data_IF_230802352298
#
_entry.id   IF_230802352298
#
_cell.length_a   1.000
_cell.length_b   1.000
_cell.length_c   1.000
_cell.angle_alpha   90.00
_cell.angle_beta   90.00
_cell.angle_gamma   90.00
#
_symmetry.space_group_name_H-M   'P 1'
#
loop_
_entity.id
_entity.type
_entity.pdbx_description
1 polymer ?
#
# COMPACT_ATOMS: atom_id res chain seq x y z
N UNK A 1 9.56 -9.27 -16.63
CA UNK A 1 8.93 -9.69 -15.59
C UNK A 1 9.96 -9.44 -14.09
N UNK A 2 9.21 -8.49 -13.23
CA UNK A 2 10.31 -8.33 -11.83
C UNK A 2 10.66 -9.95 -11.49
N UNK A 3 11.45 -9.89 -10.15
CA UNK A 3 11.80 -11.10 -9.66
C UNK A 3 10.86 -11.64 -9.14
N UNK A 4 10.15 -10.82 -8.39
CA UNK A 4 8.96 -10.48 -7.16
C UNK A 4 7.72 -11.56 -8.39
N UNK A 5 7.14 -11.09 -9.25
CA UNK A 5 6.01 -11.53 -9.16
C UNK A 5 6.57 -12.93 -10.40
N UNK A 6 8.05 -13.34 -10.35
CA UNK A 6 8.11 -14.56 -11.14
C UNK A 6 8.42 -15.34 -9.94
N UNK A 7 8.61 -15.25 -8.94
CA UNK A 7 8.39 -15.83 -7.25
C UNK A 7 7.14 -16.40 -6.59
N UNK A 8 6.11 -16.14 -7.23
CA UNK A 8 4.62 -15.54 -6.67
C UNK A 8 3.89 -16.02 -8.01
N UNK A 9 4.12 -16.82 -9.02
CA UNK A 9 3.53 -17.61 -9.96
C UNK A 9 2.76 -16.56 -11.11
N UNK A 10 2.03 -15.60 -10.49
CA UNK A 10 0.84 -14.92 -11.60
C UNK A 10 1.47 -13.50 -11.98
N UNK A 11 2.85 -13.53 -12.97
CA UNK A 11 3.51 -12.17 -13.07
C UNK A 11 2.99 -10.89 -12.53
N UNK A 12 2.54 -10.21 -13.21
CA UNK A 12 2.44 -8.24 -12.66
C UNK A 12 0.60 -8.39 -11.66
N UNK A 13 0.51 -9.82 -11.51
CA UNK A 13 -0.83 -9.40 -10.99
C UNK A 13 -1.17 -10.78 -9.56
N UNK A 14 0.10 -11.07 -9.13
CA UNK A 14 0.47 -11.86 -8.43
C UNK A 14 -0.32 -12.03 -6.79
N UNK A 15 -0.59 -10.67 -6.89
CA UNK A 15 -2.04 -10.13 -5.35
C UNK A 15 -3.20 -10.61 -5.87
N UNK A 16 -3.36 -11.10 -7.21
CA UNK A 16 -4.86 -11.98 -7.30
C UNK A 16 -5.31 -12.90 -7.09
N UNK A 17 -3.81 -13.80 -6.83
CA UNK A 17 -3.95 -14.84 -6.85
C UNK A 17 -4.36 -15.71 -5.09
N UNK A 18 -5.66 -16.34 -5.14
CA UNK A 18 -5.83 -17.28 -3.90
C UNK A 18 -5.16 -17.34 -3.30
N UNK A 19 -3.94 -18.19 -3.56
CA UNK A 19 -3.35 -19.11 -2.51
C UNK A 19 -2.57 -18.02 -2.18
N UNK A 20 -1.82 -16.96 -2.58
CA UNK A 20 -1.18 -16.04 -1.53
C UNK A 20 -2.13 -15.09 -0.20
N UNK A 21 -3.14 -15.84 -0.22
CA UNK A 21 -4.02 -15.79 1.40
C UNK A 21 -4.86 -16.76 1.83
N UNK A 22 -3.90 -17.70 1.49
CA UNK A 22 -4.74 -19.17 1.88
C UNK A 22 -3.65 -19.74 3.20
N UNK A 23 -4.59 -20.49 3.12
CA UNK A 23 -4.29 -21.19 4.71
C UNK A 23 -3.21 -22.23 4.56
N UNK A 24 -2.48 -22.74 3.40
CA UNK A 24 -1.30 -23.54 3.40
C UNK A 24 0.23 -22.59 3.90
N UNK A 25 -0.01 -21.26 3.77
CA UNK A 25 0.85 -20.44 3.75
C UNK A 25 0.85 -20.02 4.99
N UNK A 26 -0.57 -19.97 5.76
CA UNK A 26 -0.27 -20.05 7.47
C UNK A 26 -0.28 -20.80 8.18
N UNK A 27 0.23 -22.23 7.60
CA UNK A 27 0.63 -23.58 8.58
C UNK A 27 2.09 -23.22 8.87
N UNK A 28 2.97 -22.59 7.68
CA UNK A 28 4.20 -22.37 8.48
C UNK A 28 4.30 -21.17 9.72
N UNK A 29 4.86 -22.15 11.00
CA UNK A 29 5.34 -21.59 11.84
C UNK A 29 6.49 -20.86 11.90
N UNK A 30 7.02 -19.90 11.26
CA UNK A 30 7.95 -18.92 10.78
C UNK A 30 7.00 -18.16 10.86
N UNK A 31 6.02 -18.17 9.90
CA UNK A 31 5.29 -16.99 9.85
C UNK A 31 4.49 -16.51 10.65
N UNK A 32 3.92 -17.04 11.05
CA UNK A 32 2.68 -17.41 12.72
C UNK A 32 3.63 -16.53 13.56
N UNK A 33 4.75 -16.99 13.57
CA UNK A 33 6.10 -16.03 15.11
C UNK A 33 6.22 -14.47 14.25
N UNK A 34 6.41 -14.44 13.04
CA UNK A 34 6.83 -13.24 12.38
C UNK A 34 5.62 -12.33 12.86
N UNK A 35 4.31 -12.78 11.94
CA UNK A 35 3.22 -12.10 12.26
C UNK A 35 3.04 -11.47 13.70
N UNK A 36 3.37 -12.35 14.56
CA UNK A 36 2.81 -11.74 16.11
C UNK A 36 4.05 -10.91 16.58
N UNK A 37 5.05 -10.95 16.10
CA UNK A 37 6.08 -10.06 16.08
C UNK A 37 5.94 -8.83 15.68
N UNK A 38 5.38 -8.65 14.82
CA UNK A 38 5.24 -7.47 13.63
C UNK A 38 4.39 -6.52 14.37
N UNK A 39 3.18 -7.14 14.97
CA UNK A 39 2.27 -6.03 15.33
C UNK A 39 2.87 -5.73 17.00
N UNK A 40 4.22 -5.51 17.59
CA UNK A 40 4.96 -5.52 18.47
C UNK A 40 6.22 -5.41 18.15
N UNK A 41 7.23 -5.58 18.30
CA UNK A 41 8.69 -5.51 18.35
C UNK A 41 9.29 -4.91 16.62
N UNK A 42 9.00 -5.60 15.97
CA UNK A 42 9.08 -5.52 14.39
C UNK A 42 8.83 -4.24 13.85
N UNK A 43 7.44 -3.87 14.28
CA UNK A 43 6.59 -2.53 13.84
C UNK A 43 7.40 -1.44 14.57
N UNK A 44 7.76 -1.00 15.67
CA UNK A 44 8.25 -0.24 16.75
C UNK A 44 9.61 0.50 16.79
N UNK A 45 10.64 -1.20 16.16
CA UNK A 45 11.90 -0.88 15.28
C UNK A 45 11.82 -0.54 13.99
N UNK A 46 10.88 -0.99 13.30
CA UNK A 46 10.73 -0.24 12.31
C UNK A 46 10.35 1.50 12.41
N UNK A 47 9.68 1.62 13.14
CA UNK A 47 9.24 3.43 13.10
C UNK A 47 10.76 3.96 13.64
N UNK A 48 11.76 3.43 14.52
CA UNK A 48 12.68 4.07 15.31
C UNK A 48 13.69 4.04 14.41
N UNK A 49 14.06 2.94 13.13
CA UNK A 49 14.99 2.77 11.93
C UNK A 49 14.16 3.67 11.14
N UNK A 50 13.15 4.06 10.41
CA UNK A 50 12.51 4.89 9.66
C UNK A 50 13.06 6.57 10.34
N UNK A 51 12.64 7.22 11.29
CA UNK A 51 13.49 7.70 11.88
C UNK A 51 14.84 8.22 12.38
N UNK A 52 15.78 7.60 11.92
CA UNK A 52 17.13 7.60 11.68
C UNK A 52 17.23 7.51 10.49
N UNK A 53 16.86 6.90 9.69
CA UNK A 53 17.09 7.38 8.25
C UNK A 53 16.66 8.62 7.75
N UNK A 54 15.55 9.35 8.18
CA UNK A 54 15.08 10.26 7.97
C UNK A 54 15.77 11.57 8.36
N UNK A 55 16.96 11.38 9.47
CA UNK A 55 17.47 12.33 10.19
C UNK A 55 19.05 12.85 9.13
N UNK A 56 19.34 11.39 8.64
CA UNK A 56 20.53 11.19 7.87
C UNK A 56 19.95 11.59 6.37
N UNK A 57 19.19 11.18 5.77
CA UNK A 57 18.56 12.37 5.11
C UNK A 57 18.21 14.17 4.98
N UNK A 58 18.02 14.24 5.86
CA UNK A 58 17.81 15.78 6.28
C UNK A 58 18.85 16.33 6.59
N UNK A 59 20.32 15.23 6.85
CA UNK A 59 21.32 15.90 7.17
C UNK A 59 22.19 15.54 5.68
N UNK A 60 21.80 15.57 4.57
CA UNK A 60 22.00 15.30 3.04
C UNK A 60 23.10 13.93 3.07
N UNK A 61 23.04 13.28 4.12
CA UNK A 61 24.13 11.81 3.92
C UNK A 61 23.81 10.88 3.65
N UNK A 62 23.70 10.28 2.38
CA UNK A 62 23.52 8.95 2.12
C UNK A 62 24.14 7.80 2.26
N UNK A 63 22.69 7.08 2.28
CA UNK A 63 23.10 5.43 2.35
C UNK A 63 24.17 4.68 1.78
N UNK A 64 25.39 4.35 2.18
CA UNK A 64 25.64 3.11 1.34
C UNK A 64 24.75 1.93 0.34
N UNK A 65 25.09 2.21 -0.83
CA UNK A 65 23.74 1.21 -1.76
C UNK A 65 24.04 -0.37 -1.28
N UNK A 66 25.22 -0.57 -0.89
CA UNK A 66 24.87 -2.51 -0.15
C UNK A 66 23.97 -2.40 0.89
N UNK A 67 23.83 -1.06 1.90
CA UNK A 67 23.02 -1.43 2.95
C UNK A 67 21.65 -1.25 2.55
N UNK A 68 21.65 0.58 1.95
CA UNK A 68 20.17 -0.11 1.13
C UNK A 68 19.71 -1.28 0.24
N UNK A 69 20.50 -1.73 -0.41
CA UNK A 69 20.32 -3.18 -0.98
C UNK A 69 19.73 -4.32 -0.05
N UNK A 70 20.39 -4.41 1.09
CA UNK A 70 19.89 -5.34 2.01
C UNK A 70 18.86 -4.59 2.72
N UNK A 71 18.56 -4.07 2.95
CA UNK A 71 17.40 -3.36 3.66
C UNK A 71 16.08 -3.81 2.58
N UNK A 72 16.16 -3.52 1.01
CA UNK A 72 15.28 -4.08 0.21
C UNK A 72 14.88 -5.61 -0.04
N UNK A 73 15.90 -6.44 0.16
CA UNK A 73 16.07 -7.43 -0.18
C UNK A 73 15.49 -8.25 1.02
N UNK A 74 15.36 -7.57 2.44
CA UNK A 74 14.82 -7.61 3.96
C UNK A 74 13.59 -7.70 3.74
N UNK A 75 13.01 -6.78 3.25
CA UNK A 75 11.74 -6.03 2.89
C UNK A 75 10.70 -7.10 2.20
N UNK A 76 11.33 -7.24 0.83
CA UNK A 76 11.24 -8.02 -0.23
C UNK A 76 10.52 -9.68 0.05
N UNK A 77 11.34 -10.29 1.15
CA UNK A 77 10.97 -11.49 1.68
C UNK A 77 10.42 -11.49 3.06
N UNK A 78 10.22 -10.08 4.26
CA UNK A 78 9.32 -10.16 5.16
C UNK A 78 8.37 -9.71 4.79
N UNK A 79 8.44 -8.57 4.37
CA UNK A 79 7.34 -6.88 4.60
C UNK A 79 7.66 -6.64 3.31
N UNK A 80 7.15 -6.69 2.38
CA UNK A 80 7.19 -6.00 0.94
C UNK A 80 5.30 -5.60 0.69
N UNK A 81 5.51 -4.41 0.03
CA UNK A 81 4.32 -3.68 -0.61
C UNK A 81 3.96 -3.87 -1.73
N UNK A 82 2.92 -3.37 -2.69
CA UNK A 82 2.39 -2.61 -3.94
C UNK A 82 1.06 -1.67 -3.45
N UNK A 83 1.49 -0.64 -5.00
CA UNK A 83 0.43 0.03 -5.08
C UNK A 83 -0.61 -0.68 -5.47
N UNK A 84 -1.95 -0.74 -5.72
CA UNK A 84 -2.79 -0.86 -5.88
C UNK A 84 -4.41 -0.20 -6.48
N UNK A 85 -4.72 -0.39 -7.42
CA UNK A 85 -6.26 0.60 -7.80
C UNK A 85 -7.15 0.21 -7.08
N UNK A 86 -8.47 0.90 -6.74
CA UNK A 86 -9.78 0.50 -6.64
C UNK A 86 -10.02 -0.16 -6.89
N UNK A 87 -9.83 -0.58 -8.50
CA UNK A 87 -10.69 -1.55 -9.57
C UNK A 87 -10.12 -3.26 -8.64
N UNK A 88 -8.84 -3.38 -8.48
CA UNK A 88 -7.45 -4.09 -7.53
C UNK A 88 -8.15 -4.89 -6.65
N UNK A 89 -8.48 -3.57 -5.89
CA UNK A 89 -9.06 -3.56 -4.38
C UNK A 89 -10.46 -4.51 -4.40
N UNK A 90 -11.54 -3.97 -5.40
CA UNK A 90 -12.85 -4.44 -5.75
C UNK A 90 -12.93 -5.75 -5.79
N UNK A 91 -11.83 -6.57 -7.21
CA UNK A 91 -11.41 -7.48 -7.25
C UNK A 91 -10.57 -8.62 -6.39
N UNK A 92 -10.22 -8.29 -5.63
CA UNK A 92 -9.54 -9.10 -4.35
C UNK A 92 -10.30 -8.94 -2.89
N UNK A 93 -10.70 -8.03 -2.48
CA UNK A 93 -12.16 -7.59 -1.40
C UNK A 93 -13.40 -8.75 -2.05
N UNK A 94 -13.75 -8.76 -3.04
CA UNK A 94 -15.05 -9.13 -3.65
C UNK A 94 -15.33 -10.32 -3.69
N UNK A 95 -13.88 -11.20 -3.36
CA UNK A 95 -13.99 -12.86 -3.65
C UNK A 95 -13.03 -13.19 -2.09
N UNK A 96 -13.25 -12.32 -0.88
CA UNK A 96 -12.50 -12.65 0.54
C UNK A 96 -14.30 -13.50 1.07
N UNK A 97 -13.64 -14.76 2.09
CA UNK A 97 -15.26 -15.42 2.54
C UNK A 97 -15.04 -14.34 4.00
N UNK A 98 -14.18 -14.20 4.22
CA UNK A 98 -14.10 -12.65 5.52
C UNK A 98 -12.98 -11.60 5.60
N UNK A 99 -13.40 -10.42 5.95
CA UNK A 99 -12.59 -9.13 5.86
C UNK A 99 -12.90 -8.88 7.42
N UNK A 100 -11.77 -8.41 7.94
CA UNK A 100 -11.70 -7.57 8.95
C UNK A 100 -10.72 -5.99 8.92
N UNK A 101 -11.72 -5.41 9.61
CA UNK A 101 -11.11 -4.04 9.80
C UNK A 101 -10.20 -3.56 10.97
N UNK A 102 -9.31 -3.24 11.07
CA UNK A 102 -7.90 -3.22 11.99
C UNK A 102 -7.50 -1.85 12.81
N UNK A 103 -6.66 -1.98 13.43
CA UNK A 103 -5.91 -0.39 13.99
C UNK A 103 -4.97 -1.01 13.38
N UNK A 104 -4.50 0.45 12.77
CA UNK A 104 -3.46 0.65 12.14
C UNK A 104 -1.57 0.15 13.37
N UNK A 105 -1.23 -0.63 12.21
CA UNK A 105 0.18 -0.76 13.33
C UNK A 105 1.27 0.46 13.23
N UNK A 106 1.18 1.02 12.36
CA UNK A 106 2.23 2.06 11.64
C UNK A 106 1.67 3.00 12.90
N UNK A 107 0.42 3.73 12.99
CA UNK A 107 0.17 4.97 13.30
C UNK A 107 0.04 4.50 15.02
N UNK A 108 -0.17 3.50 15.35
CA UNK A 108 -0.14 3.11 16.33
C UNK A 108 1.50 3.03 17.31
N UNK A 109 2.52 2.15 16.70
CA UNK A 109 3.49 2.05 17.31
C UNK A 109 4.38 3.63 16.94
N UNK A 110 3.94 4.70 15.56
CA UNK A 110 4.74 6.03 15.86
C UNK A 110 4.29 6.87 16.60
N UNK A 111 2.69 7.21 16.46
CA UNK A 111 1.58 8.23 17.24
C UNK A 111 0.93 7.73 18.40
N UNK A 112 0.94 6.33 19.09
CA UNK A 112 -0.17 5.93 19.88
C UNK A 112 -1.83 6.23 19.43
N UNK A 113 -1.83 6.80 18.65
CA UNK A 113 -3.07 7.08 18.09
C UNK A 113 -3.80 6.09 17.17
N UNK A 114 -5.04 5.53 17.88
CA UNK A 114 -5.96 4.20 17.05
C UNK A 114 -6.73 5.08 15.74
N UNK A 115 -6.10 4.45 14.23
CA UNK A 115 -6.93 4.55 13.42
C UNK A 115 -7.04 3.56 12.43
N UNK A 116 -8.38 3.32 11.66
CA UNK A 116 -8.91 2.42 11.18
C UNK A 116 -8.72 2.46 9.91
N UNK A 117 -7.62 2.06 9.13
CA UNK A 117 -7.08 2.36 7.76
C UNK A 117 -6.73 1.24 7.00
N UNK A 118 -6.70 -0.30 7.62
CA UNK A 118 -6.02 -1.28 7.84
C UNK A 118 -6.86 -2.02 7.97
N UNK A 119 -6.74 -3.34 6.28
CA UNK A 119 -7.80 -4.78 6.36
C UNK A 119 -7.27 -5.48 6.07
N UNK A 120 -8.02 -6.31 6.96
CA UNK A 120 -7.21 -8.05 6.05
C UNK A 120 -8.46 -8.93 5.80
N UNK A 121 -8.14 -10.09 4.59
CA UNK A 121 -9.23 -10.30 4.12
C UNK A 121 -8.42 -12.24 4.28
N UNK A 122 -9.44 -12.86 4.46
CA UNK A 122 -9.07 -14.28 3.97
C UNK A 122 -9.68 -15.02 3.31
N UNK A 123 -10.01 -16.14 1.96
CA UNK A 123 -10.42 -16.37 1.24
C UNK A 123 -11.34 -17.58 1.50
N UNK A 124 -10.93 -18.32 3.19
CA UNK A 124 -11.76 -19.39 3.50
C UNK A 124 -12.50 -18.86 5.07
N UNK A 125 -13.03 -19.62 5.06
CA UNK A 125 -13.62 -19.32 6.88
C UNK A 125 -12.77 -19.06 7.35
N UNK A 126 -11.64 -19.80 8.05
CA UNK A 126 -10.67 -19.65 9.34
C UNK A 126 -10.00 -18.43 8.93
N UNK A 127 -10.56 -17.57 10.15
CA UNK A 127 -9.81 -15.77 9.93
C UNK A 127 -8.76 -15.81 10.70
N UNK A 128 -7.44 -16.18 10.07
CA UNK A 128 -5.86 -16.21 10.36
C UNK A 128 -5.47 -14.87 11.48
N UNK A 129 -6.14 -13.88 10.89
CA UNK A 129 -6.38 -12.64 11.91
C UNK A 129 -7.00 -13.01 13.46
N UNK A 130 -8.17 -13.64 13.69
CA UNK A 130 -8.11 -14.08 15.18
C UNK A 130 -6.99 -13.96 15.67
N UNK A 131 -6.08 -14.97 15.60
CA UNK A 131 -4.99 -14.76 16.11
C UNK A 131 -3.93 -13.92 16.66
N UNK A 132 -4.40 -12.69 16.05
CA UNK A 132 -3.88 -10.81 16.42
C UNK A 132 -3.92 -10.63 17.77
N UNK A 133 -2.96 -10.21 18.75
CA UNK A 133 -3.20 -9.63 20.14
C UNK A 133 -3.77 -8.22 19.33
N UNK A 134 -4.69 -8.09 20.16
CA UNK A 134 -5.33 -6.43 19.66
C UNK A 134 -5.01 -6.09 21.02
N UNK A 135 -4.78 -6.44 22.23
CA UNK A 135 -3.62 -5.72 23.53
C UNK A 135 -2.60 -4.94 23.28
N UNK A 136 -1.86 -5.14 21.89
CA UNK A 136 -0.96 -4.50 21.79
C UNK A 136 -1.53 -2.80 21.54
N UNK A 137 -2.91 -2.72 20.42
CA UNK A 137 -3.59 -1.41 21.01
C UNK A 137 -4.40 -1.32 22.29
N UNK A 138 -4.32 -1.71 23.07
CA UNK A 138 -5.32 -1.39 23.73
C UNK A 138 -6.56 -1.70 24.03
N UNK A 139 -6.93 -2.58 22.92
CA UNK A 139 -8.40 -2.80 22.79
C UNK A 139 -8.73 -4.46 23.33
N UNK A 140 -9.58 -4.57 23.41
CA UNK A 140 -10.03 -6.12 23.31
C UNK A 140 -10.07 -6.72 22.47
N UNK A 141 -10.28 -8.23 22.14
CA UNK A 141 -10.28 -8.58 21.19
C UNK A 141 -11.30 -8.45 20.12
N UNK A 142 -12.58 -8.05 20.51
CA UNK A 142 -13.94 -8.00 19.41
C UNK A 142 -14.02 -6.44 19.14
N UNK A 143 -13.55 -6.04 20.22
CA UNK A 143 -13.25 -4.35 19.46
C UNK A 143 -12.14 -4.05 18.24
N UNK A 144 -11.05 -4.31 18.79
CA UNK A 144 -9.52 -4.62 17.56
C UNK A 144 -10.03 -5.27 16.56
N UNK A 145 -10.95 -6.39 16.24
CA UNK A 145 -10.90 -7.41 15.12
C UNK A 145 -12.62 -6.07 14.31
N UNK A 146 -12.85 -5.32 13.80
CA UNK A 146 -14.04 -4.72 13.16
C UNK A 146 -14.16 -5.59 12.21
N UNK A 147 -15.16 -6.72 12.08
CA UNK A 147 -15.71 -7.58 11.09
C UNK A 147 -16.21 -6.71 10.13
N UNK A 148 -16.29 -6.74 8.84
CA UNK A 148 -17.19 -5.80 7.93
C UNK A 148 -17.77 -7.03 6.90
N UNK A 149 -18.67 -7.01 6.08
CA UNK A 149 -18.44 -7.37 4.51
C UNK A 149 -17.44 -6.90 3.72
N UNK A 150 -17.40 -7.72 2.58
CA UNK A 150 -16.33 -7.53 1.54
C UNK A 150 -17.01 -6.35 0.76
N UNK A 151 -18.28 -6.12 0.74
CA UNK A 151 -19.54 -4.41 0.43
C UNK A 151 -19.25 -3.23 1.33
N UNK A 152 -18.80 -3.42 2.49
CA UNK A 152 -18.62 -2.24 3.79
C UNK A 152 -17.29 -2.05 2.99
N UNK A 153 -16.53 -3.27 2.91
CA UNK A 153 -14.71 -2.67 3.00
C UNK A 153 -14.27 -1.66 2.28
N UNK A 154 -15.05 -2.43 0.82
CA UNK A 154 -15.26 -1.74 -0.35
C UNK A 154 -15.80 0.00 -0.32
N UNK A 155 -16.90 0.03 0.54
CA UNK A 155 -17.50 1.24 0.15
C UNK A 155 -16.17 2.09 1.47
N UNK A 156 -16.10 1.69 2.22
CA UNK A 156 -15.00 2.15 2.87
C UNK A 156 -13.71 2.89 2.48
N UNK A 157 -13.47 1.98 2.11
CA UNK A 157 -12.10 1.76 0.95
C UNK A 157 -11.89 2.98 0.34
N UNK A 158 -13.23 2.87 -0.93
CA UNK A 158 -13.76 4.26 -1.55
C UNK A 158 -13.49 5.23 -0.71
N UNK A 159 -14.43 5.98 0.78
CA UNK A 159 -14.52 7.09 1.15
C UNK A 159 -13.05 7.25 1.55
N UNK A 160 -12.27 6.33 1.76
CA UNK A 160 -10.84 6.87 2.18
C UNK A 160 -10.02 7.75 1.07
N UNK A 161 -10.29 6.60 -0.25
CA UNK A 161 -9.69 7.31 -1.72
C UNK A 161 -10.00 8.42 -1.91
N UNK A 162 -11.30 8.94 -1.75
CA UNK A 162 -11.60 10.23 -1.64
C UNK A 162 -11.03 11.38 -1.14
N UNK A 163 -10.26 11.22 0.28
CA UNK A 163 -9.48 11.65 0.79
C UNK A 163 -8.21 11.61 1.12
N UNK A 164 -7.57 11.12 -0.63
CA UNK A 164 -6.76 10.90 -0.66
C UNK A 164 -5.38 9.67 -0.35
N UNK A 165 -6.71 8.82 0.41
CA UNK A 165 -5.48 7.69 0.40
C UNK A 165 -4.89 6.73 -0.78
N UNK A 166 -3.98 6.04 -0.29
CA UNK A 166 -3.46 5.31 -1.40
C UNK A 166 -3.59 3.79 -1.09
N UNK A 167 -4.13 2.84 -1.80
CA UNK A 167 -4.12 1.61 -1.61
C UNK A 167 -3.04 0.68 -2.11
N UNK A 168 -2.40 -0.01 -0.93
CA UNK A 168 -1.17 -0.83 -1.04
C UNK A 168 -1.26 -1.96 -0.19
N UNK A 169 -0.98 -2.99 -1.02
CA UNK A 169 -1.02 -4.19 -0.54
C UNK A 169 0.10 -4.70 0.28
N UNK A 170 0.24 -5.51 1.12
CA UNK A 170 1.43 -5.84 1.94
C UNK A 170 1.63 -7.43 2.23
N UNK A 171 3.09 -7.81 2.39
CA UNK A 171 3.25 -9.19 2.55
C UNK A 171 3.22 -9.56 3.94
N UNK A 172 3.27 -10.74 4.60
CA UNK A 172 3.55 -11.22 5.90
C UNK A 172 4.67 -12.15 5.38
N UNK A 173 5.73 -11.95 5.46
CA UNK A 173 6.71 -13.07 5.07
C UNK A 173 5.82 -13.72 3.44
N UNK A 174 6.49 -12.62 2.50
CA UNK A 174 6.50 -13.37 1.03
C UNK A 174 5.78 -14.91 0.93
N UNK A 175 5.17 -14.99 0.27
CA UNK A 175 4.30 -14.19 -0.23
C UNK A 175 2.92 -14.44 -0.22
N UNK A 176 2.98 -14.72 1.45
CA UNK A 176 1.35 -14.23 1.78
C UNK A 176 0.98 -12.99 2.24
N UNK A 177 -0.01 -12.43 1.50
CA UNK A 177 -0.71 -11.09 1.74
C UNK A 177 -1.51 -10.97 3.17
N UNK A 178 -0.83 -10.28 3.75
CA UNK A 178 -1.23 -9.71 5.51
C UNK A 178 -2.40 -9.17 5.20
N UNK A 179 -2.49 -7.83 4.57
CA UNK A 179 -2.89 -6.41 5.15
C UNK A 179 -3.18 -5.51 3.39
N UNK A 180 -3.94 -4.82 3.51
CA UNK A 180 -4.37 -4.23 2.69
C UNK A 180 -4.25 -2.75 3.37
N UNK A 181 -3.85 -1.79 2.87
CA UNK A 181 -3.31 -0.54 4.04
C UNK A 181 -3.94 0.73 3.02
N UNK A 182 -4.58 1.80 3.27
CA UNK A 182 -5.27 2.94 2.36
C UNK A 182 -4.91 3.89 3.25
N UNK A 183 -3.54 4.34 2.81
CA UNK A 183 -2.76 5.22 3.50
C UNK A 183 -2.42 6.92 2.48
N UNK A 184 -2.60 7.35 3.22
CA UNK A 184 -1.67 9.17 2.91
C UNK A 184 -0.03 8.74 2.54
N UNK A 185 0.64 9.12 2.36
CA UNK A 185 2.29 9.57 2.14
C UNK A 185 2.58 9.57 3.28
N UNK A 186 2.20 10.56 3.67
CA UNK A 186 2.66 10.95 5.34
C UNK A 186 2.48 10.19 6.46
N UNK A 187 1.88 9.39 6.31
CA UNK A 187 1.07 9.03 7.46
C UNK A 187 2.10 7.11 7.34
N UNK A 188 2.13 6.77 6.17
CA UNK A 188 2.33 5.35 6.05
C UNK A 188 4.09 5.39 6.23
N UNK A 189 4.19 4.69 7.27
CA UNK A 189 6.13 4.32 7.08
C UNK A 189 6.59 3.71 5.93
N UNK A 190 5.64 2.96 5.06
CA UNK A 190 6.49 2.27 3.63
C UNK A 190 6.32 3.34 2.84
N UNK A 191 5.58 3.98 2.30
CA UNK A 191 5.29 5.39 1.62
C UNK A 191 6.48 6.78 1.69
N UNK A 192 6.73 6.66 3.34
CA UNK A 192 7.35 7.60 3.34
C UNK A 192 9.02 6.97 3.48
N UNK A 193 9.37 5.45 3.38
CA UNK A 193 10.70 5.43 2.80
C UNK A 193 11.23 5.28 1.36
N UNK A 194 10.23 5.88 0.59
CA UNK A 194 10.02 6.06 -0.65
C UNK A 194 11.24 7.14 -0.87
N UNK A 195 10.44 8.32 -0.11
CA UNK A 195 11.29 9.37 -0.02
C UNK A 195 12.67 9.59 0.34
N UNK A 196 13.27 8.18 0.75
CA UNK A 196 14.71 7.95 1.43
C UNK A 196 15.11 7.09 0.62
N UNK A 197 14.84 6.89 -0.70
CA UNK A 197 15.28 6.24 -2.14
C UNK A 197 15.68 4.68 -1.06
N UNK A 198 14.48 4.09 -0.52
CA UNK A 198 14.59 2.64 0.14
C UNK A 198 13.57 1.99 -0.43
N UNK A 199 13.24 1.36 -1.82
CA UNK A 199 12.11 0.67 -2.40
C UNK A 199 11.72 -0.17 -1.64
N UNK A 200 10.64 -0.38 -0.32
CA UNK A 200 10.03 -0.96 0.29
C UNK A 200 8.61 -1.67 -0.50
N UNK A 201 8.22 -1.06 -1.52
CA UNK A 201 6.95 -1.58 -2.19
C UNK A 201 7.11 -1.48 -4.06
N UNK A 202 6.45 -2.35 -4.72
CA UNK A 202 6.39 -1.78 -6.43
C UNK A 202 5.62 -0.80 -6.52
N UNK A 203 5.78 -0.16 -7.61
CA UNK A 203 4.54 0.27 -8.48
C UNK A 203 3.64 -0.24 -8.31
N UNK A 204 2.03 0.16 -8.82
CA UNK A 204 1.12 -0.78 -9.16
C UNK A 204 0.96 -1.08 -10.99
N UNK A 205 0.41 -1.78 -11.50
CA UNK A 205 0.23 -2.44 -12.26
C UNK A 205 -0.39 -1.56 -13.62
N UNK A 206 -0.91 -0.28 -13.09
CA UNK A 206 -0.89 0.50 -13.67
C UNK A 206 -0.24 2.33 -14.31
N UNK A 207 -0.59 2.43 -15.28
CA UNK A 207 -0.24 3.79 -15.39
C UNK A 207 -0.97 5.34 -15.45
N UNK A 208 -1.47 6.23 -15.29
CA UNK A 208 -2.04 7.32 -16.01
C UNK A 208 -1.63 7.90 -16.67
N UNK A 209 -2.41 7.92 -18.05
CA UNK A 209 -2.51 8.66 -18.73
C UNK A 209 -3.58 9.66 -19.15
N UNK A 210 -3.45 11.02 -19.64
CA UNK A 210 -3.46 12.49 -19.92
C UNK A 210 -4.07 12.26 -21.27
N UNK A 211 -5.58 12.61 -21.29
CA UNK A 211 -6.51 13.04 -22.65
C UNK A 211 -6.08 14.35 -22.84
N UNK A 212 -5.31 14.63 -23.99
CA UNK A 212 -5.27 16.00 -24.07
C UNK A 212 -6.38 16.78 -24.45
N UNK A 213 -7.26 16.72 -25.42
CA UNK A 213 -7.97 17.23 -25.79
C UNK A 213 -9.64 17.60 -25.16
N UNK A 214 -9.33 16.79 -23.82
CA UNK A 214 -10.22 17.10 -22.73
C UNK A 214 -9.80 17.51 -21.42
N UNK A 215 -8.39 18.15 -21.45
CA UNK A 215 -7.27 18.27 -20.15
C UNK A 215 -7.99 20.14 -19.90
N UNK A 216 -8.30 20.72 -19.26
CA UNK A 216 -8.63 22.11 -19.19
C UNK A 216 -7.33 22.81 -18.68
N UNK A 217 -6.15 21.93 -18.32
CA UNK A 217 -4.76 22.32 -17.32
C UNK A 217 -5.26 23.17 -16.11
N UNK A 218 -6.58 22.61 -15.13
CA UNK A 218 -6.67 23.45 -14.19
C UNK A 218 -5.93 22.55 -12.55
N UNK A 219 -4.87 22.00 -12.69
CA UNK A 219 -3.70 21.30 -11.83
C UNK A 219 -4.41 20.57 -10.44
N UNK A 220 -5.66 20.07 -10.83
CA UNK A 220 -6.18 19.42 -9.61
C UNK A 220 -5.52 18.15 -9.16
N UNK A 221 -5.17 17.36 -10.70
CA UNK A 221 -4.55 15.54 -10.83
C UNK A 221 -2.87 16.31 -9.96
N UNK A 222 -2.61 17.29 -10.65
CA UNK A 222 -1.27 17.49 -10.05
C UNK A 222 -1.05 17.67 -8.18
N UNK A 223 -2.29 18.40 -7.66
CA UNK A 223 -2.39 18.63 -6.68
C UNK A 223 -2.44 17.35 -5.62
N UNK A 224 -3.18 16.54 -6.12
CA UNK A 224 -3.58 14.98 -6.01
C UNK A 224 -3.03 14.23 -5.80
N UNK A 225 -1.94 14.13 -7.00
CA UNK A 225 -0.27 13.20 -6.45
C UNK A 225 0.40 13.21 -5.55
N UNK A 226 0.18 12.02 -5.34
CA UNK A 226 0.86 11.49 -3.95
C UNK A 226 2.31 11.56 -4.51
N UNK A 227 2.85 11.29 -5.66
CA UNK A 227 4.02 10.68 -6.02
C UNK A 227 4.88 12.08 -7.17
N UNK A 228 4.34 13.22 -6.93
CA UNK A 228 4.45 14.15 -7.47
C UNK A 228 4.91 13.46 -8.97
N UNK A 229 4.28 12.54 -9.58
CA UNK A 229 4.62 12.17 -10.75
C UNK A 229 3.68 13.01 -11.70
N UNK A 230 2.84 14.62 -11.88
CA UNK A 230 2.16 15.25 -13.02
C UNK A 230 2.62 16.84 -12.44
N UNK A 231 3.36 16.77 -13.85
CA UNK A 231 3.63 18.04 -14.02
C UNK A 231 2.78 18.44 -15.33
N UNK A 232 2.63 20.24 -15.23
CA UNK A 232 1.83 20.82 -16.61
C UNK A 232 3.42 20.96 -17.56
N UNK A 233 2.74 20.89 -18.59
CA UNK A 233 3.27 20.83 -20.11
C UNK A 233 2.33 22.00 -21.08
N UNK A 234 3.16 23.15 -22.07
CA UNK A 234 2.33 23.52 -23.07
C UNK A 234 2.39 22.26 -23.62
N UNK A 235 1.55 22.38 -24.76
CA UNK A 235 1.02 21.44 -26.01
C UNK A 235 0.17 22.46 -26.60
N UNK A 236 0.14 22.84 -28.05
CA UNK A 236 -0.57 23.68 -29.08
C UNK A 236 -1.01 24.94 -28.32
N UNK A 237 -0.27 25.50 -27.98
CA UNK A 237 -0.96 27.14 -26.63
C UNK A 237 -1.62 27.06 -25.04
N UNK A 238 -2.11 25.60 -25.24
CA UNK A 238 -2.33 24.94 -24.02
C UNK A 238 -1.97 24.76 -23.18
N UNK A 239 -1.79 24.81 -21.58
CA UNK A 239 -1.71 24.17 -20.64
C UNK A 239 -2.39 23.09 -20.29
N UNK A 240 -1.48 21.68 -20.36
CA UNK A 240 -2.00 20.50 -19.91
C UNK A 240 -1.36 19.45 -18.98
N UNK A 241 -1.97 18.40 -18.53
CA UNK A 241 -1.09 17.58 -17.45
C UNK A 241 -0.36 16.73 -18.22
N UNK A 242 1.08 16.46 -18.01
CA UNK A 242 1.46 15.88 -18.39
C UNK A 242 2.25 14.53 -17.05
N UNK A 243 1.93 13.26 -17.14
CA UNK A 243 2.46 12.04 -16.12
C UNK A 243 3.96 11.56 -16.77
N UNK A 244 5.04 11.52 -15.58
CA UNK A 244 6.39 11.02 -15.70
C UNK A 244 5.82 9.37 -15.27
N UNK A 245 6.10 8.41 -16.32
CA UNK A 245 6.24 7.28 -16.29
C UNK A 245 6.24 6.96 -14.69
N UNK A 246 8.00 7.19 -15.09
CA UNK A 246 9.27 6.28 -14.11
C UNK A 246 8.83 6.94 -12.92
N UNK A 247 7.60 7.92 -12.41
CA UNK A 247 7.66 8.73 -10.96
C UNK A 247 6.06 8.13 -10.53
N UNK A 248 5.13 7.90 -11.48
CA UNK A 248 3.87 7.73 -11.40
C UNK A 248 4.08 5.79 -10.59
N UNK A 249 3.32 5.87 -9.80
CA UNK A 249 3.08 4.55 -9.13
C UNK A 249 1.68 4.47 -9.30
N UNK A 250 0.81 4.47 -9.78
CA UNK A 250 -0.53 3.83 -10.89
C UNK A 250 -1.78 3.77 -9.42
N UNK A 251 -1.54 4.52 -8.53
CA UNK A 251 -2.30 4.50 -7.57
C UNK A 251 -4.25 5.08 -7.90
N UNK A 252 -4.29 5.58 -9.07
CA UNK A 252 -5.58 6.25 -9.59
C UNK A 252 -6.21 7.80 -9.29
N UNK A 253 -5.22 8.29 -8.00
CA UNK A 253 -5.90 9.35 -7.46
C UNK A 253 -6.08 10.06 -8.15
N UNK A 254 -5.35 10.84 -9.39
CA UNK A 254 -5.45 12.07 -10.09
C UNK A 254 -6.32 12.25 -10.90
N UNK A 255 -7.01 10.56 -11.63
CA UNK A 255 -8.05 10.14 -12.00
C UNK A 255 -9.20 10.71 -11.45
N UNK A 256 -9.34 10.50 -10.21
CA UNK A 256 -10.44 10.41 -9.30
C UNK A 256 -10.87 12.34 -8.74
N UNK A 257 -9.54 13.10 -8.87
CA UNK A 257 -9.39 14.12 -8.94
C UNK A 257 -9.56 15.27 -9.63
N UNK A 258 -9.51 14.49 -11.11
CA UNK A 258 -10.12 15.61 -12.49
C UNK A 258 -11.45 15.46 -13.08
N UNK A 259 -11.85 17.14 -12.59
CA UNK A 259 -13.54 17.09 -12.67
C UNK A 259 -13.59 17.02 -14.50
N UNK A 260 -12.63 17.63 -15.15
CA UNK A 260 -12.82 16.64 -16.98
C UNK A 260 -13.01 15.49 -17.42
N UNK A 261 -12.60 14.71 -16.23
CA UNK A 261 -12.59 12.89 -16.76
C UNK A 261 -11.25 13.06 -17.85
N UNK A 262 -10.56 13.75 -17.71
CA UNK A 262 -8.98 13.60 -18.79
C UNK A 262 -8.40 12.76 -18.46
N UNK A 263 -7.84 11.75 -17.28
CA UNK A 263 -7.13 10.96 -16.74
C UNK A 263 -7.73 9.69 -16.79
N UNK A 264 -7.66 8.60 -17.83
CA UNK A 264 -7.57 7.21 -17.79
C UNK A 264 -6.38 6.45 -17.33
N UNK A 265 -6.53 5.18 -16.58
CA UNK A 265 -5.52 3.84 -16.11
C UNK A 265 -5.64 3.64 -17.08
N UNK A 266 -4.32 3.10 -17.49
CA UNK A 266 -3.77 1.86 -18.21
C UNK A 266 -3.19 1.00 -17.90
N UNK A 267 -2.59 -0.10 -18.25
CA UNK A 267 -1.67 -1.34 -18.15
C UNK A 267 -0.78 -0.93 -18.55
N UNK A 268 0.85 -0.96 -17.74
CA UNK A 268 2.49 -0.46 -18.23
C UNK A 268 2.92 -2.07 -19.53
#
# INVERSE_FOLDING_TARGET
MCEFCTKHGDGKVWFKNAANYGRDLMADLARRGYIKEFFTSTIEAGVVSLGRLETLHRKKKKLPDRLVKAMVDKAKEEHFGQVVTMEDIRAMVGKAATVVRLPCACRWAALKTENRCCYSVSYTADAWYDDLDMGYFGLAQDEGLERVSPEEAIAQMEALEKHGAVHTIWTMMTPFIGAICNCKPGDCLGLRTLALDVETMFRGEQLAVVDAEKCSGCGACQDACAFQAINSRQLDGAQVAAVSPSQCFGCGLCRNACPEEALAMVGR
#
